data_IF_171609370387
#
_entry.id   IF_171609370387
#
_cell.length_a   1.000
_cell.length_b   1.000
_cell.length_c   1.000
_cell.angle_alpha   90.00
_cell.angle_beta   90.00
_cell.angle_gamma   90.00
#
_symmetry.space_group_name_H-M   'P 1'
#
loop_
_entity.id
_entity.type
_entity.pdbx_description
1 polymer ?
#
# COMPACT_ATOMS: atom_id res chain seq x y z
N UNK A 1 53.95 44.02 -0.16
CA UNK A 1 52.79 43.58 -1.37
C UNK A 1 52.05 42.32 -0.90
N UNK A 2 50.61 42.98 0.00
CA UNK A 2 49.93 41.59 0.50
C UNK A 2 48.64 41.72 -1.02
N UNK A 3 48.46 40.54 -1.47
CA UNK A 3 47.48 40.07 -2.67
C UNK A 3 46.22 39.55 -1.80
N UNK A 4 45.15 40.54 -1.79
CA UNK A 4 43.92 40.12 -1.14
C UNK A 4 43.06 39.02 -2.33
N UNK A 5 43.13 37.96 -2.35
CA UNK A 5 42.33 36.90 -3.10
C UNK A 5 40.53 37.58 -2.44
N UNK A 6 39.68 38.01 -2.98
CA UNK A 6 38.23 38.34 -3.45
C UNK A 6 37.71 36.52 -3.78
N UNK A 7 37.26 36.33 -2.62
CA UNK A 7 36.18 34.65 -2.44
C UNK A 7 35.20 36.15 -3.13
N UNK A 8 34.66 35.04 -4.06
CA UNK A 8 33.03 35.58 -4.58
C UNK A 8 32.29 34.93 -4.26
N UNK A 9 31.48 35.89 -3.45
CA UNK A 9 30.52 35.08 -2.72
C UNK A 9 28.99 35.10 -3.42
N UNK A 10 28.84 33.89 -4.51
CA UNK A 10 27.79 33.55 -4.90
C UNK A 10 26.68 33.59 -4.51
N UNK A 11 26.07 34.68 -4.05
CA UNK A 11 24.41 34.80 -3.73
C UNK A 11 23.16 33.86 -4.35
N UNK A 12 22.94 32.98 -3.55
CA UNK A 12 21.70 32.37 -4.42
C UNK A 12 20.65 32.97 -4.07
N UNK A 13 19.91 33.49 -5.26
CA UNK A 13 18.73 34.02 -4.76
C UNK A 13 17.83 32.98 -5.30
N UNK A 14 17.20 32.71 -3.90
CA UNK A 14 16.24 31.50 -3.91
C UNK A 14 14.85 32.41 -4.49
N UNK A 15 14.16 32.80 -5.26
CA UNK A 15 13.21 33.25 -6.08
C UNK A 15 12.34 31.96 -5.41
N UNK A 16 11.15 32.62 -4.37
CA UNK A 16 9.84 32.99 -4.12
C UNK A 16 9.04 32.43 -4.87
N UNK A 17 8.77 31.68 -6.00
CA UNK A 17 7.77 31.22 -6.84
C UNK A 17 6.43 31.16 -5.93
N UNK A 18 5.49 31.78 -6.48
CA UNK A 18 4.06 31.88 -5.76
C UNK A 18 3.11 30.61 -6.23
N UNK A 19 2.43 30.57 -5.50
CA UNK A 19 1.79 29.26 -5.63
C UNK A 19 1.06 28.54 -7.10
N UNK A 20 2.14 28.29 -8.00
CA UNK A 20 1.82 27.18 -9.21
C UNK A 20 2.91 26.37 -9.60
N UNK A 21 3.46 26.08 -8.86
CA UNK A 21 4.43 25.07 -9.08
C UNK A 21 3.37 24.02 -9.47
N UNK A 22 3.26 23.76 -10.62
CA UNK A 22 3.01 22.26 -11.01
C UNK A 22 4.01 21.32 -10.30
N UNK A 23 2.88 20.40 -9.67
CA UNK A 23 3.34 19.20 -9.23
C UNK A 23 4.34 18.58 -9.62
N UNK A 24 5.58 18.81 -9.87
CA UNK A 24 6.79 17.78 -10.54
C UNK A 24 6.51 16.52 -10.06
N UNK A 25 5.93 15.41 -10.92
CA UNK A 25 5.71 14.06 -9.84
C UNK A 25 6.99 13.62 -10.02
N UNK A 26 7.12 13.63 -8.77
CA UNK A 26 8.64 13.09 -8.25
C UNK A 26 8.47 11.82 -8.48
N UNK A 27 9.81 11.53 -9.37
CA UNK A 27 10.19 9.94 -9.98
C UNK A 27 10.59 9.20 -8.08
N UNK A 28 9.49 9.08 -7.43
CA UNK A 28 9.98 7.92 -6.18
C UNK A 28 10.17 6.39 -6.21
N UNK A 29 9.98 6.07 -7.36
CA UNK A 29 10.34 4.82 -7.33
C UNK A 29 11.93 5.15 -7.95
N UNK A 30 12.81 5.90 -8.34
CA UNK A 30 14.13 5.51 -8.44
C UNK A 30 14.68 6.51 -6.81
N UNK A 31 13.77 6.76 -5.90
CA UNK A 31 14.44 7.16 -4.85
C UNK A 31 15.06 5.74 -3.60
N UNK A 32 15.56 6.23 -2.78
CA UNK A 32 16.67 5.25 -1.95
C UNK A 32 15.44 4.43 -1.28
N UNK A 33 15.59 3.20 -1.29
CA UNK A 33 14.62 1.83 -0.31
C UNK A 33 15.57 2.18 1.07
N UNK A 34 14.54 2.54 1.90
CA UNK A 34 15.26 2.32 3.63
C UNK A 34 15.27 0.90 4.06
N UNK A 35 15.87 -0.08 4.46
CA UNK A 35 15.43 -1.06 4.69
C UNK A 35 15.03 -1.33 6.61
N UNK A 36 15.94 0.27 7.38
CA UNK A 36 15.36 0.31 8.79
C UNK A 36 14.92 1.58 9.58
N UNK A 37 13.68 1.44 10.24
CA UNK A 37 13.55 2.83 10.83
C UNK A 37 14.39 3.63 10.76
N UNK A 38 15.62 3.12 11.62
CA UNK A 38 16.83 4.27 11.91
C UNK A 38 17.45 4.31 10.95
N UNK A 39 17.60 4.08 9.67
CA UNK A 39 18.32 4.97 8.51
C UNK A 39 17.42 5.67 7.89
N UNK A 40 16.38 5.60 7.83
CA UNK A 40 15.08 6.30 7.24
C UNK A 40 14.55 7.65 8.25
N UNK A 41 14.63 7.37 9.36
CA UNK A 41 14.63 8.38 10.49
C UNK A 41 15.91 9.20 10.33
N UNK A 42 17.12 9.01 9.99
CA UNK A 42 18.01 9.68 10.24
C UNK A 42 18.47 10.46 8.75
N UNK A 43 17.64 10.03 7.50
CA UNK A 43 17.52 10.73 6.33
C UNK A 43 16.47 11.26 6.73
N UNK A 44 15.64 11.49 7.04
CA UNK A 44 14.74 12.60 7.54
C UNK A 44 15.31 13.55 8.61
N UNK A 45 15.99 13.65 9.31
CA UNK A 45 16.61 14.32 10.65
C UNK A 45 17.96 15.06 9.22
N UNK A 46 18.47 14.83 8.28
CA UNK A 46 18.88 15.35 7.48
C UNK A 46 18.37 15.92 6.62
N UNK A 47 16.73 16.32 5.84
CA UNK A 47 15.86 16.96 5.89
C UNK A 47 15.50 16.29 4.54
N UNK A 48 16.15 15.17 4.35
CA UNK A 48 15.93 14.27 3.03
C UNK A 48 14.53 13.42 2.83
N UNK A 49 13.72 13.49 2.07
CA UNK A 49 12.44 12.94 2.22
C UNK A 49 12.07 11.11 1.87
N UNK A 50 11.65 10.51 2.68
CA UNK A 50 11.83 9.35 2.38
C UNK A 50 10.27 8.77 1.60
N UNK A 51 10.45 8.30 0.69
CA UNK A 51 9.17 7.80 0.03
C UNK A 51 8.94 6.27 -0.13
N UNK A 52 9.86 5.19 0.54
CA UNK A 52 9.90 4.15 0.33
C UNK A 52 10.73 3.08 1.28
N UNK A 53 10.21 2.57 2.09
CA UNK A 53 10.70 1.61 3.13
C UNK A 53 10.25 -0.34 3.05
N UNK A 54 11.62 -0.23 3.37
CA UNK A 54 11.07 -1.85 2.86
C UNK A 54 11.25 -2.78 4.89
N UNK A 55 10.56 -3.17 5.40
CA UNK A 55 10.70 -3.62 6.65
C UNK A 55 10.45 -5.27 6.63
N UNK A 56 10.40 -5.76 5.10
CA UNK A 56 10.78 -7.63 5.26
C UNK A 56 11.46 -7.93 6.44
N UNK A 57 10.78 -9.33 6.76
CA UNK A 57 11.56 -10.15 8.07
C UNK A 57 11.85 -9.67 9.31
N UNK A 58 11.57 -8.20 9.20
CA UNK A 58 12.03 -7.66 10.66
C UNK A 58 11.47 -8.38 12.12
N UNK A 59 10.65 -9.46 11.98
CA UNK A 59 10.06 -9.98 13.38
C UNK A 59 8.97 -9.04 14.29
N UNK A 60 8.37 -8.16 13.01
CA UNK A 60 7.66 -6.94 13.91
C UNK A 60 6.32 -7.39 14.36
N UNK A 61 6.23 -7.66 15.46
CA UNK A 61 4.79 -8.37 16.40
C UNK A 61 3.65 -6.83 16.14
N UNK A 62 3.95 -5.30 16.12
CA UNK A 62 3.19 -4.06 16.21
C UNK A 62 3.76 -3.65 15.36
N UNK A 63 2.86 -2.77 14.49
CA UNK A 63 2.86 -1.41 13.63
C UNK A 63 4.32 -0.80 13.81
N UNK A 64 5.33 -0.68 13.32
CA UNK A 64 6.25 0.70 13.70
C UNK A 64 5.25 1.98 14.16
N UNK A 65 4.73 3.17 15.05
CA UNK A 65 4.05 4.01 15.02
C UNK A 65 4.42 4.74 14.37
N UNK A 66 6.06 4.96 14.34
CA UNK A 66 6.64 6.15 13.73
C UNK A 66 6.62 6.46 12.58
N UNK A 67 5.91 5.53 11.75
CA UNK A 67 5.66 5.42 10.15
C UNK A 67 4.71 5.99 9.91
N UNK A 68 3.46 6.76 10.80
CA UNK A 68 2.05 6.76 11.30
C UNK A 68 2.79 8.49 10.55
N UNK A 69 3.39 9.14 11.05
CA UNK A 69 4.07 10.53 11.05
C UNK A 69 4.40 10.84 9.50
N UNK A 70 5.10 9.89 8.68
CA UNK A 70 5.93 9.85 7.08
C UNK A 70 4.74 9.87 6.20
N UNK A 71 4.32 11.28 6.07
CA UNK A 71 2.77 11.48 5.20
C UNK A 71 3.40 11.60 3.74
N UNK A 72 4.83 11.80 3.44
CA UNK A 72 5.93 11.65 2.37
C UNK A 72 5.60 10.61 1.36
N UNK A 73 5.27 9.07 2.26
CA UNK A 73 5.40 7.87 2.02
C UNK A 73 5.11 7.61 0.41
N UNK A 74 5.49 6.92 -0.29
CA UNK A 74 4.99 6.22 -1.16
C UNK A 74 4.54 4.52 -1.50
N UNK A 75 5.39 4.12 -1.28
CA UNK A 75 6.03 2.75 -0.64
C UNK A 75 6.29 1.65 0.65
N UNK A 76 5.45 1.25 1.01
CA UNK A 76 5.76 0.40 1.99
C UNK A 76 4.95 -0.90 2.54
N UNK A 77 6.51 -1.53 2.51
CA UNK A 77 6.84 -3.03 2.53
C UNK A 77 6.98 -3.71 3.83
N UNK A 78 5.97 -4.60 4.54
CA UNK A 78 6.11 -4.93 5.41
C UNK A 78 5.83 -6.51 5.74
N UNK A 79 6.36 -7.30 4.50
CA UNK A 79 6.26 -8.74 4.25
C UNK A 79 7.24 -9.68 5.24
N UNK A 80 6.51 -10.43 5.57
CA UNK A 80 6.92 -11.65 6.48
C UNK A 80 7.68 -11.54 7.83
N UNK A 81 6.24 -10.60 8.64
CA UNK A 81 6.58 -9.86 9.57
C UNK A 81 5.52 -10.97 10.87
N UNK A 82 5.23 -10.58 11.57
CA UNK A 82 4.31 -11.04 12.59
C UNK A 82 3.13 -10.19 13.32
N UNK A 83 3.06 -9.54 12.39
CA UNK A 83 1.61 -8.25 12.28
C UNK A 83 0.50 -8.69 12.55
N UNK A 84 -0.16 -8.61 13.74
CA UNK A 84 -1.86 -9.03 13.81
C UNK A 84 -3.01 -8.61 13.20
N UNK A 85 -2.69 -7.01 13.79
CA UNK A 85 -3.51 -5.53 13.14
C UNK A 85 -2.50 -4.40 12.30
N UNK A 86 -3.08 -3.40 12.27
CA UNK A 86 -2.82 -2.33 11.60
C UNK A 86 -3.75 -1.03 11.58
N UNK A 87 -3.38 -0.78 13.58
CA UNK A 87 -4.74 -0.28 14.05
C UNK A 87 -4.63 1.75 13.60
N UNK A 88 -3.12 1.77 13.65
CA UNK A 88 -2.66 3.42 13.64
C UNK A 88 -3.20 4.19 12.96
N UNK A 89 -3.96 5.51 12.35
CA UNK A 89 -4.07 6.44 11.89
C UNK A 89 -2.82 6.41 10.88
N UNK A 90 -3.26 5.91 9.71
CA UNK A 90 -2.59 6.36 8.24
C UNK A 90 -3.28 6.89 7.48
N UNK A 91 -4.55 7.85 7.85
CA UNK A 91 -4.91 8.33 6.91
C UNK A 91 -4.28 9.92 6.11
N UNK A 92 -2.91 10.16 7.13
CA UNK A 92 -2.24 10.80 5.99
C UNK A 92 -1.35 10.43 5.14
N UNK A 93 -1.94 9.44 4.84
CA UNK A 93 -0.86 8.74 3.84
C UNK A 93 -0.98 8.49 2.37
N UNK A 94 -1.82 10.23 1.96
CA UNK A 94 -2.40 10.70 0.73
C UNK A 94 -2.09 10.46 -0.34
N UNK A 95 -0.63 10.11 -0.58
CA UNK A 95 0.22 10.40 -1.90
C UNK A 95 0.74 8.16 -1.82
N UNK A 96 0.73 7.48 -0.90
CA UNK A 96 0.66 6.21 -0.73
C UNK A 96 0.25 5.82 -2.25
N UNK A 97 1.19 4.81 -2.93
CA UNK A 97 0.98 3.87 -4.28
C UNK A 97 1.13 2.81 -4.42
N UNK A 98 1.86 2.12 -3.00
CA UNK A 98 2.19 0.70 -3.05
C UNK A 98 2.16 0.54 -1.06
N UNK A 99 1.15 -0.33 -1.33
CA UNK A 99 1.72 -1.02 -0.06
C UNK A 99 1.75 -2.77 0.24
N UNK A 100 2.49 -3.40 1.01
CA UNK A 100 2.42 -4.61 1.34
C UNK A 100 2.78 -5.26 2.64
N UNK A 101 1.98 -6.37 3.08
CA UNK A 101 1.82 -6.99 4.23
C UNK A 101 1.66 -8.37 3.92
N UNK A 102 2.62 -8.86 2.96
CA UNK A 102 2.73 -10.43 2.81
C UNK A 102 3.15 -11.34 3.99
N UNK A 103 2.60 -12.56 3.94
CA UNK A 103 2.96 -13.39 5.21
C UNK A 103 3.01 -12.99 6.45
N UNK A 104 1.57 -12.37 6.88
CA UNK A 104 1.81 -11.55 8.61
C UNK A 104 0.64 -12.66 9.25
N UNK A 105 -0.39 -12.34 9.83
CA UNK A 105 -0.69 -12.58 10.80
C UNK A 105 -2.06 -11.67 10.79
N UNK A 106 -2.50 -10.92 9.64
CA UNK A 106 -3.17 -9.90 9.91
C UNK A 106 -5.08 -10.67 10.07
N UNK A 107 -5.75 -10.08 11.33
CA UNK A 107 -7.16 -10.66 10.99
C UNK A 107 -8.34 -9.60 10.13
N UNK A 108 -7.91 -8.63 9.83
CA UNK A 108 -8.45 -7.19 8.93
C UNK A 108 -7.70 -6.84 8.24
N UNK A 109 -8.05 -5.70 6.76
CA UNK A 109 -7.76 -4.61 6.02
C UNK A 109 -6.81 -4.20 7.37
N UNK A 110 -5.83 -3.06 7.22
CA UNK A 110 -5.65 -1.68 7.97
C UNK A 110 -6.57 -0.96 7.78
N UNK A 111 -6.94 -0.62 9.56
CA UNK A 111 -8.40 0.54 9.71
C UNK A 111 -8.00 2.00 8.46
N UNK A 112 -7.05 2.86 8.17
CA UNK A 112 -7.16 3.57 7.61
C UNK A 112 -6.70 3.52 5.77
N UNK A 113 -7.10 1.99 5.20
CA UNK A 113 -6.50 1.93 4.19
C UNK A 113 -7.53 2.40 3.25
N UNK A 114 -8.72 2.96 3.14
CA UNK A 114 -9.94 3.26 2.42
C UNK A 114 -9.71 4.58 2.70
N UNK A 115 -8.49 5.64 3.25
CA UNK A 115 -7.93 6.62 3.19
C UNK A 115 -6.54 6.53 2.10
N UNK A 116 -6.31 5.68 1.67
CA UNK A 116 -5.21 5.67 0.70
C UNK A 116 -6.02 5.53 -0.88
N UNK A 117 -6.30 7.08 -1.11
CA UNK A 117 -6.98 7.52 -2.77
C UNK A 117 -5.89 7.23 -3.43
N UNK A 118 -4.58 7.50 -3.47
CA UNK A 118 -3.39 7.36 -4.59
C UNK A 118 -2.78 5.75 -4.51
N UNK A 119 -3.71 4.87 -3.71
CA UNK A 119 -3.22 3.41 -3.93
C UNK A 119 -3.32 2.52 -5.41
N UNK A 120 -2.13 2.32 -5.49
CA UNK A 120 -2.46 1.05 -7.14
C UNK A 120 -2.12 -0.20 -6.81
N UNK A 121 -1.07 -0.28 -5.85
CA UNK A 121 -1.14 -1.62 -5.59
C UNK A 121 -0.83 -2.23 -4.00
N UNK A 122 -1.76 -2.96 -3.93
CA UNK A 122 -2.12 -3.60 -2.67
C UNK A 122 -2.20 -4.94 -2.52
N UNK A 123 -1.35 -5.77 -1.46
CA UNK A 123 -0.51 -7.35 -1.45
C UNK A 123 -0.39 -7.25 -0.02
N UNK A 124 -1.94 -8.23 0.41
CA UNK A 124 -2.30 -8.49 1.48
C UNK A 124 -2.48 -9.89 1.86
N UNK A 125 -1.66 -10.53 0.78
CA UNK A 125 -1.54 -12.26 0.55
C UNK A 125 -0.88 -13.06 1.65
N UNK A 126 -1.31 -14.29 2.29
CA UNK A 126 -0.52 -14.66 3.03
C UNK A 126 -1.10 -14.56 4.14
N UNK A 127 -2.17 -13.92 4.84
CA UNK A 127 -3.07 -13.92 6.11
C UNK A 127 -3.62 -14.06 6.79
N UNK A 128 -4.67 -13.73 7.56
CA UNK A 128 -5.91 -14.56 8.33
C UNK A 128 -7.00 -13.17 7.87
N UNK A 129 -7.49 -12.41 7.16
CA UNK A 129 -8.27 -11.82 6.65
C UNK A 129 -9.31 -12.47 6.56
N UNK A 130 -10.57 -12.20 6.92
CA UNK A 130 -11.80 -12.71 7.10
C UNK A 130 -12.65 -11.33 5.93
N UNK A 131 -12.54 -10.28 5.80
CA UNK A 131 -13.84 -10.01 5.02
C UNK A 131 -12.55 -8.49 4.51
N UNK A 132 -13.52 -8.08 2.95
CA UNK A 132 -13.13 -7.31 2.52
C UNK A 132 -13.86 -5.77 2.85
N UNK A 133 -13.20 -4.85 2.75
CA UNK A 133 -13.92 -3.58 3.55
C UNK A 133 -15.28 -3.01 2.36
N UNK A 134 -16.63 -2.81 2.49
CA UNK A 134 -17.57 -2.64 1.90
C UNK A 134 -17.49 -1.48 0.99
N UNK A 135 -16.73 -0.52 1.46
CA UNK A 135 -16.02 0.63 0.71
C UNK A 135 -14.93 0.60 0.09
N UNK A 136 -14.69 -0.10 -0.39
CA UNK A 136 -13.53 -0.95 -0.90
C UNK A 136 -12.75 0.10 -2.50
N UNK A 137 -14.28 0.47 -3.19
CA UNK A 137 -13.92 1.27 -4.27
C UNK A 137 -13.44 3.10 -3.98
N UNK A 138 -13.38 3.22 -3.06
CA UNK A 138 -12.95 4.47 -2.77
C UNK A 138 -11.22 4.00 -2.28
N UNK A 139 -10.80 3.14 -3.18
CA UNK A 139 -9.55 2.94 -3.47
C UNK A 139 -9.14 3.42 -5.25
N UNK A 140 -9.90 4.40 -5.35
CA UNK A 140 -10.39 4.60 -6.91
C UNK A 140 -8.97 4.34 -7.87
N UNK A 141 -8.02 4.31 -7.65
CA UNK A 141 -6.59 4.30 -8.33
C UNK A 141 -5.93 2.78 -8.31
N UNK A 142 -6.72 2.05 -7.90
CA UNK A 142 -6.09 0.81 -7.65
C UNK A 142 -6.10 -0.33 -9.11
N UNK A 143 -5.02 -0.44 -9.13
CA UNK A 143 -4.58 -1.63 -10.24
C UNK A 143 -4.35 -3.37 -9.90
N UNK A 144 -3.97 -3.34 -8.36
CA UNK A 144 -3.66 -4.65 -8.13
C UNK A 144 -4.03 -5.09 -6.87
N UNK A 145 -5.00 -5.82 -6.49
CA UNK A 145 -5.46 -6.17 -5.72
C UNK A 145 -5.04 -8.08 -5.09
N UNK A 146 -4.36 -8.05 -4.39
CA UNK A 146 -3.73 -9.49 -3.67
C UNK A 146 -3.83 -9.64 -2.64
N UNK A 147 -4.92 -10.98 -2.53
CA UNK A 147 -5.17 -11.27 -1.27
C UNK A 147 -5.34 -13.04 -1.04
N UNK A 148 -4.52 -13.67 -1.81
CA UNK A 148 -4.54 -14.83 -1.54
C UNK A 148 -4.06 -15.14 -0.37
N UNK A 149 -4.72 -16.82 -0.19
CA UNK A 149 -4.42 -17.23 0.55
C UNK A 149 -4.78 -16.73 2.27
N UNK A 150 -5.81 -16.11 2.39
CA UNK A 150 -6.79 -15.84 3.41
C UNK A 150 -8.03 -16.88 3.75
N UNK A 151 -8.52 -16.34 4.32
CA UNK A 151 -9.79 -16.95 5.08
C UNK A 151 -11.38 -15.94 4.53
N UNK A 152 -11.22 -15.56 3.63
CA UNK A 152 -12.33 -14.49 2.80
C UNK A 152 -13.15 -15.08 2.08
N UNK A 153 -14.48 -15.49 2.47
CA UNK A 153 -16.00 -15.81 2.69
C UNK A 153 -16.68 -15.60 1.41
N UNK A 154 -16.93 -14.30 1.88
CA UNK A 154 -17.80 -13.01 1.38
C UNK A 154 -16.92 -11.78 0.59
N UNK A 155 -17.25 -11.56 -0.61
CA UNK A 155 -17.27 -10.33 -1.76
C UNK A 155 -17.84 -9.40 -1.64
N UNK A 156 -17.65 -8.12 -1.42
CA UNK A 156 -18.52 -7.06 -1.67
C UNK A 156 -18.94 -6.91 -3.09
N UNK A 157 -19.81 -6.37 -3.28
CA UNK A 157 -20.73 -6.11 -4.68
C UNK A 157 -19.12 -4.46 -5.75
N UNK A 158 -18.98 -3.76 -4.27
CA UNK A 158 -17.92 -2.87 -4.38
C UNK A 158 -16.48 -3.07 -5.11
N UNK A 159 -16.48 -4.61 -5.17
CA UNK A 159 -15.14 -4.77 -6.01
C UNK A 159 -15.20 -4.60 -7.24
N UNK A 160 -16.47 -4.60 -7.41
CA UNK A 160 -17.01 -4.32 -9.02
C UNK A 160 -16.99 -2.69 -9.91
N UNK A 161 -17.02 -1.57 -8.50
CA UNK A 161 -16.98 -0.33 -8.95
C UNK A 161 -15.28 0.06 -9.26
N UNK A 162 -14.38 -0.69 -8.61
CA UNK A 162 -12.84 -0.25 -8.87
C UNK A 162 -12.41 -0.44 -10.22
N UNK A 163 -13.18 0.80 -11.11
CA UNK A 163 -12.59 1.20 -12.41
C UNK A 163 -11.35 0.63 -12.95
N UNK A 164 -10.32 1.04 -12.29
CA UNK A 164 -8.92 1.00 -12.75
C UNK A 164 -8.29 -0.13 -12.56
N UNK A 165 -8.97 -1.66 -11.77
CA UNK A 165 -8.54 -2.60 -11.52
C UNK A 165 -8.27 -3.14 -12.64
N UNK A 166 -6.86 -4.20 -12.83
CA UNK A 166 -6.66 -5.33 -13.64
C UNK A 166 -6.39 -6.47 -13.24
N UNK A 167 -5.79 -6.62 -12.02
CA UNK A 167 -5.38 -7.77 -11.17
C UNK A 167 -6.40 -7.85 -10.00
N UNK A 168 -7.13 -9.26 -9.72
CA UNK A 168 -7.30 -9.40 -8.53
C UNK A 168 -7.09 -10.84 -8.34
N UNK A 169 -6.32 -11.14 -7.27
CA UNK A 169 -5.64 -12.27 -6.62
C UNK A 169 -6.62 -13.11 -5.47
N UNK A 170 -7.04 -13.59 -5.80
CA UNK A 170 -7.91 -14.81 -4.27
C UNK A 170 -7.67 -15.98 -4.11
N UNK A 171 -6.72 -16.50 -4.90
CA UNK A 171 -6.43 -17.80 -5.05
C UNK A 171 -6.02 -18.69 -3.26
N UNK A 172 -6.85 -19.58 -3.14
CA UNK A 172 -6.78 -20.51 -1.73
C UNK A 172 -7.43 -19.34 -0.47
N UNK A 173 -8.47 -19.05 -0.89
CA UNK A 173 -9.44 -18.42 -0.12
C UNK A 173 -10.93 -19.44 -0.11
N UNK A 174 -11.80 -19.09 1.00
CA UNK A 174 -13.02 -20.10 1.04
C UNK A 174 -14.10 -19.11 -0.04
N UNK A 175 -14.10 -19.40 -1.06
CA UNK A 175 -15.14 -19.38 -2.28
C UNK A 175 -15.57 -20.66 -2.50
N UNK A 176 -17.06 -20.59 -2.56
CA UNK A 176 -18.03 -21.49 -3.05
C UNK A 176 -17.97 -20.89 -5.17
N UNK A 177 -18.50 -22.12 -5.46
CA UNK A 177 -18.68 -21.88 -6.97
C UNK A 177 -19.64 -20.52 -7.07
N UNK A 178 -20.37 -20.73 -6.54
CA UNK A 178 -22.14 -19.54 -6.72
C UNK A 178 -20.69 -17.90 -6.31
N UNK A 179 -20.12 -18.07 -5.31
CA UNK A 179 -19.73 -16.97 -4.98
C UNK A 179 -18.65 -16.43 -6.14
N UNK A 180 -17.89 -17.69 -6.67
CA UNK A 180 -17.18 -16.90 -7.69
C UNK A 180 -17.61 -16.84 -8.87
N UNK A 181 -19.43 -17.45 -9.08
CA UNK A 181 -19.56 -16.77 -10.49
C UNK A 181 -20.42 -15.37 -10.46
N UNK A 182 -20.60 -15.57 -9.09
CA UNK A 182 -21.57 -14.03 -8.68
C UNK A 182 -20.00 -12.54 -8.69
N UNK A 183 -18.92 -12.99 -8.31
CA UNK A 183 -17.99 -12.04 -7.93
C UNK A 183 -17.44 -12.01 -10.03
N UNK A 184 -17.48 -13.00 -10.71
CA UNK A 184 -16.99 -12.99 -12.17
C UNK A 184 -18.33 -11.83 -12.71
N UNK A 185 -19.65 -11.80 -12.27
CA UNK A 185 -20.47 -10.80 -13.25
C UNK A 185 -20.27 -9.63 -12.56
N UNK A 186 -19.57 -9.01 -11.49
CA UNK A 186 -19.80 -7.63 -11.02
C UNK A 186 -18.47 -7.07 -11.55
N UNK A 187 -17.01 -7.95 -11.89
CA UNK A 187 -15.82 -7.43 -13.00
C UNK A 187 -15.80 -7.44 -14.04
N UNK A 188 -15.21 -6.29 -14.51
CA UNK A 188 -15.25 -6.28 -15.65
C UNK A 188 -14.76 -7.07 -16.64
N UNK A 189 -14.58 -7.47 -17.65
CA UNK A 189 -13.85 -8.61 -18.29
C UNK A 189 -12.15 -8.42 -18.37
N UNK A 190 -11.87 -7.47 -18.47
CA UNK A 190 -10.81 -6.65 -18.98
C UNK A 190 -10.18 -7.53 -16.98
N UNK A 191 -10.39 -7.60 -16.63
CA UNK A 191 -9.62 -7.77 -15.28
C UNK A 191 -9.26 -9.07 -14.96
N UNK A 192 -7.93 -9.20 -14.77
CA UNK A 192 -7.51 -10.80 -14.64
C UNK A 192 -7.58 -11.09 -13.08
N UNK A 193 -8.35 -12.31 -13.37
CA UNK A 193 -8.56 -12.64 -11.85
C UNK A 193 -7.88 -13.91 -11.41
N UNK A 194 -7.14 -14.62 -10.56
CA UNK A 194 -7.03 -15.61 -9.99
C UNK A 194 -7.97 -16.08 -8.62
N UNK A 195 -8.08 -17.74 -9.26
CA UNK A 195 -9.15 -18.13 -7.94
C UNK A 195 -8.56 -19.59 -8.25
N UNK A 196 -8.91 -20.05 -6.75
CA UNK A 196 -8.84 -21.55 -6.39
C UNK A 196 -9.98 -22.19 -7.25
N UNK A 197 -9.77 -23.53 -7.17
CA UNK A 197 -10.80 -25.06 -7.23
C UNK A 197 -11.92 -24.10 -6.08
N UNK A 198 -13.51 -23.94 -6.33
CA UNK A 198 -14.14 -23.67 -5.33
C UNK A 198 -14.38 -24.48 -4.49
N UNK A 199 -14.44 -24.67 -2.90
CA UNK A 199 -14.61 -25.15 -2.06
C UNK A 199 -16.01 -26.33 -2.57
N UNK A 200 -15.82 -27.81 -1.95
CA UNK A 200 -16.81 -28.52 -2.29
C UNK A 200 -17.71 -28.85 -0.63
N UNK A 201 -18.25 -27.89 -0.61
CA UNK A 201 -19.08 -27.93 0.74
C UNK A 201 -20.49 -28.90 0.31
N UNK A 202 -20.25 -29.77 -0.30
CA UNK A 202 -21.23 -30.53 -0.54
C UNK A 202 -21.80 -31.41 0.55
N UNK A 203 -22.50 -30.39 1.60
CA UNK A 203 -22.97 -30.92 2.44
C UNK A 203 -24.88 -31.84 2.45
N UNK A 204 -23.82 -33.27 2.21
CA UNK A 204 -24.75 -34.61 2.01
C UNK A 204 -25.86 -34.67 2.95
N UNK A 205 -27.23 -34.29 2.78
CA UNK A 205 -28.16 -34.70 3.84
C UNK A 205 -28.60 -35.89 4.00
#
# INVERSE_FOLDING_TARGET
>A
MIRFSLFSVVMLVLSFGGPNAAAQSVDWQAAPVYTSIESAEAARAAGQPVYRIDLTKKRLRTFPAALAEWTELREVILDRNKLTHIDEDLSGWAFLERFSAVSNSLEAFPASAMAWTALRELDLGDNAIDSIPLDIDQLSELRTLSLWSNVIAHYPASLGDLRKLKTLDLEYNDMTLEEQELLKSWLPLSVSINLSAPCRCDFDE
#
